data_IF_845691113563
#
_entry.id   IF_845691113563
#
_cell.length_a   1.000
_cell.length_b   1.000
_cell.length_c   1.000
_cell.angle_alpha   90.00
_cell.angle_beta   90.00
_cell.angle_gamma   90.00
#
_symmetry.space_group_name_H-M   'P 1'
#
loop_
_entity.id
_entity.type
_entity.pdbx_description
1 polymer ?
#
# COMPACT_ATOMS: atom_id res chain seq x y z
N UNK A 1 29.92 -44.81 -34.34
CA UNK A 1 29.25 -43.21 -33.87
C UNK A 1 28.54 -43.35 -33.14
N UNK A 2 28.66 -42.70 -31.70
CA UNK A 2 27.40 -42.61 -31.43
C UNK A 2 27.19 -41.10 -31.13
N UNK A 3 26.07 -40.58 -31.18
CA UNK A 3 25.94 -39.21 -31.20
C UNK A 3 25.15 -39.31 -30.08
N UNK A 4 25.73 -38.07 -28.91
CA UNK A 4 24.97 -38.02 -27.58
C UNK A 4 24.20 -36.60 -27.83
N UNK A 5 23.39 -36.77 -27.88
CA UNK A 5 21.94 -35.58 -27.58
C UNK A 5 22.22 -34.86 -26.10
N UNK A 6 22.88 -33.87 -25.94
CA UNK A 6 22.34 -33.26 -24.62
C UNK A 6 21.92 -32.49 -24.88
N UNK A 7 20.20 -32.82 -24.21
CA UNK A 7 19.22 -32.21 -24.00
C UNK A 7 19.53 -31.03 -23.02
N UNK A 8 19.60 -30.02 -22.76
CA UNK A 8 19.52 -28.86 -22.26
C UNK A 8 18.62 -28.38 -21.42
N UNK A 9 17.92 -28.67 -20.28
CA UNK A 9 17.10 -28.55 -19.54
C UNK A 9 16.85 -27.36 -19.27
N UNK A 10 16.02 -26.10 -20.23
CA UNK A 10 16.10 -24.82 -20.13
C UNK A 10 14.84 -24.78 -18.60
N UNK A 11 15.83 -24.36 -17.79
CA UNK A 11 14.59 -24.03 -16.25
C UNK A 11 14.08 -22.63 -16.73
N UNK A 12 12.44 -22.56 -17.14
CA UNK A 12 12.14 -21.59 -16.48
C UNK A 12 12.22 -20.71 -15.38
N UNK A 13 12.71 -20.24 -14.81
CA UNK A 13 12.61 -19.42 -13.50
C UNK A 13 11.41 -18.63 -13.82
N UNK A 14 10.24 -19.50 -13.06
CA UNK A 14 8.80 -18.18 -13.08
C UNK A 14 9.02 -16.95 -12.19
N UNK A 15 9.58 -15.96 -12.61
CA UNK A 15 9.11 -15.18 -11.64
C UNK A 15 7.68 -14.45 -10.86
N UNK A 16 7.96 -15.37 -9.31
CA UNK A 16 6.60 -15.31 -8.91
C UNK A 16 6.90 -13.64 -8.23
N UNK A 17 5.89 -13.19 -8.70
CA UNK A 17 5.78 -11.39 -8.48
C UNK A 17 4.72 -11.35 -7.34
N UNK A 18 5.31 -11.04 -5.83
CA UNK A 18 3.99 -10.70 -4.76
C UNK A 18 3.17 -9.54 -5.43
N UNK A 19 1.65 -9.99 -4.54
CA UNK A 19 0.84 -9.13 -4.61
C UNK A 19 -0.58 -9.09 -3.49
N UNK A 20 -0.56 -7.64 -3.27
CA UNK A 20 -1.26 -7.43 -2.05
C UNK A 20 -2.03 -6.05 -1.99
N UNK A 21 -2.78 -6.31 -1.41
CA UNK A 21 -3.65 -4.84 -1.15
C UNK A 21 -4.60 -4.73 0.20
N UNK A 22 -5.12 -3.55 0.64
CA UNK A 22 -5.99 -2.91 1.46
C UNK A 22 -7.32 -3.48 0.71
N UNK A 23 -7.79 -3.87 1.31
CA UNK A 23 -9.53 -4.11 0.67
C UNK A 23 -10.49 -3.27 1.44
N UNK A 24 -10.30 -3.38 2.53
CA UNK A 24 -11.44 -2.41 3.68
C UNK A 24 -10.32 -2.04 4.64
N UNK A 25 -10.30 -0.53 5.38
CA UNK A 25 -11.64 0.63 4.70
C UNK A 25 -10.64 0.65 3.15
N UNK A 26 -11.86 1.89 2.45
CA UNK A 26 -11.62 1.99 0.93
C UNK A 26 -9.97 2.57 1.19
N UNK A 27 -9.17 2.10 0.73
CA UNK A 27 -7.93 2.81 0.43
C UNK A 27 -8.00 3.34 -1.09
N UNK A 28 -7.02 4.59 -1.45
CA UNK A 28 -6.98 4.78 -2.25
C UNK A 28 -6.82 4.46 -3.42
N UNK A 29 -7.27 4.59 -4.53
CA UNK A 29 -7.42 4.26 -6.28
C UNK A 29 -6.59 5.04 -7.03
N UNK A 30 -6.25 4.72 -8.03
CA UNK A 30 -5.69 6.03 -9.40
C UNK A 30 -6.70 6.33 -10.09
N UNK A 31 -6.79 7.37 -10.17
CA UNK A 31 -7.54 8.44 -11.21
C UNK A 31 -7.04 9.49 -11.77
N UNK A 32 -8.04 10.57 -12.05
CA UNK A 32 -7.27 11.41 -13.46
C UNK A 32 -6.52 12.21 -12.50
N UNK A 33 -6.65 13.11 -11.65
CA UNK A 33 -5.65 13.62 -10.67
C UNK A 33 -4.33 12.67 -10.52
N UNK A 34 -4.32 11.21 -10.54
CA UNK A 34 -3.07 10.55 -10.71
C UNK A 34 -2.52 10.76 -11.84
N UNK A 35 -3.41 10.47 -12.75
CA UNK A 35 -2.87 10.53 -13.85
C UNK A 35 -1.68 11.68 -14.31
N UNK A 36 -2.45 12.88 -13.87
CA UNK A 36 -1.78 14.24 -14.67
C UNK A 36 -0.59 14.30 -13.50
N UNK A 37 0.21 13.78 -12.05
CA UNK A 37 1.08 13.70 -11.58
C UNK A 37 2.12 12.69 -12.02
N UNK A 38 1.60 11.39 -11.97
CA UNK A 38 2.34 10.40 -12.09
C UNK A 38 2.18 9.91 -13.33
N UNK A 39 1.48 10.32 -14.56
CA UNK A 39 1.17 10.06 -15.96
C UNK A 39 0.19 8.51 -15.57
N UNK A 40 -0.58 8.47 -17.28
CA UNK A 40 -1.21 7.79 -17.60
C UNK A 40 -0.79 6.22 -17.68
N UNK A 41 0.39 5.99 -18.15
CA UNK A 41 0.77 4.77 -18.28
C UNK A 41 0.91 3.93 -16.35
N UNK A 42 1.27 4.90 -15.77
CA UNK A 42 1.08 4.44 -14.19
C UNK A 42 -0.51 3.84 -13.62
N UNK A 43 -1.02 4.99 -14.02
CA UNK A 43 -2.47 4.97 -14.08
C UNK A 43 -3.37 3.23 -14.48
N UNK A 44 -2.88 3.00 -16.08
CA UNK A 44 -3.05 2.35 -17.09
C UNK A 44 -2.59 0.74 -15.97
N UNK A 45 -1.12 0.82 -15.78
CA UNK A 45 -0.37 0.14 -14.97
C UNK A 45 -0.95 -0.79 -13.52
N UNK A 46 -1.65 0.22 -13.07
CA UNK A 46 -2.17 -0.33 -11.32
C UNK A 46 -3.91 -0.84 -11.82
N UNK A 47 -4.29 0.16 -12.92
CA UNK A 47 -6.23 -0.51 -12.74
C UNK A 47 -5.63 -2.11 -13.48
N UNK A 48 -5.04 -1.97 -14.30
CA UNK A 48 -4.79 -3.67 -14.77
C UNK A 48 -4.27 -4.51 -13.63
N UNK A 49 -3.51 -4.24 -12.58
CA UNK A 49 -3.10 -4.86 -11.33
C UNK A 49 -3.01 -3.89 -10.26
N UNK A 50 -4.52 -3.82 -9.49
CA UNK A 50 -4.15 -2.93 -8.02
C UNK A 50 -3.27 -3.17 -6.72
N UNK A 51 -3.10 -4.62 -7.30
CA UNK A 51 -1.92 -5.72 -6.29
C UNK A 51 -0.64 -5.28 -6.24
N UNK A 52 -0.43 -4.92 -7.28
CA UNK A 52 1.22 -4.71 -8.12
C UNK A 52 1.78 -3.40 -6.76
N UNK A 53 3.22 -3.26 -7.64
CA UNK A 53 4.04 -2.65 -6.64
C UNK A 53 4.69 -1.44 -7.59
N UNK A 54 5.34 -0.50 -6.97
CA UNK A 54 6.30 0.43 -7.55
C UNK A 54 7.41 0.06 -8.54
N UNK A 55 8.53 -1.15 -8.18
CA UNK A 55 9.50 -1.66 -8.02
C UNK A 55 8.97 -2.66 -9.94
N UNK A 56 8.11 -3.30 -9.57
CA UNK A 56 7.05 -4.09 -11.22
C UNK A 56 6.75 -2.69 -11.74
N UNK A 57 6.22 -1.88 -11.33
CA UNK A 57 5.80 -0.02 -12.14
C UNK A 57 7.00 -0.09 -13.21
N UNK A 58 8.52 -0.03 -12.45
CA UNK A 58 9.65 0.64 -12.87
C UNK A 58 10.10 -0.13 -13.96
N UNK A 59 9.67 -1.51 -14.05
CA UNK A 59 9.95 -2.51 -14.92
C UNK A 59 9.64 -2.14 -16.17
N UNK A 60 8.15 -1.22 -16.21
CA UNK A 60 7.31 -1.61 -17.87
C UNK A 60 8.28 -0.55 -18.33
N UNK A 61 7.44 -0.78 -19.79
CA UNK A 61 7.89 0.35 -21.11
C UNK A 61 7.44 1.55 -20.80
N UNK A 62 8.03 2.46 -20.51
CA UNK A 62 7.41 3.95 -20.78
C UNK A 62 6.66 4.34 -19.53
N UNK A 63 7.18 3.59 -18.23
CA UNK A 63 6.66 3.95 -17.05
C UNK A 63 6.86 5.42 -16.65
N UNK A 64 7.50 5.83 -16.88
CA UNK A 64 8.29 7.74 -16.94
C UNK A 64 7.26 8.92 -17.62
N UNK A 65 7.02 8.10 -18.74
CA UNK A 65 6.19 9.07 -19.55
C UNK A 65 4.98 9.88 -18.50
N UNK A 66 5.19 11.23 -18.60
CA UNK A 66 3.67 12.10 -17.76
C UNK A 66 4.37 12.40 -16.37
N UNK A 67 5.54 11.33 -15.74
CA UNK A 67 5.83 11.98 -14.27
C UNK A 67 6.30 13.59 -14.17
N UNK A 68 5.50 14.02 -12.99
CA UNK A 68 6.32 14.62 -12.38
C UNK A 68 6.90 14.94 -11.43
N UNK A 69 7.89 16.00 -10.42
CA UNK A 69 8.21 15.86 -9.50
C UNK A 69 7.77 15.89 -8.17
N UNK A 70 6.28 15.98 -8.31
CA UNK A 70 5.33 16.22 -7.44
C UNK A 70 5.18 14.39 -6.98
N UNK A 71 5.39 13.24 -7.80
CA UNK A 71 5.05 12.01 -8.39
C UNK A 71 5.62 11.28 -6.81
N UNK A 72 4.82 10.99 -6.01
CA UNK A 72 6.09 10.00 -4.77
C UNK A 72 4.99 8.55 -5.13
N UNK A 73 6.08 7.94 -5.53
CA UNK A 73 6.01 6.20 -5.74
C UNK A 73 5.63 5.83 -4.66
N UNK A 74 6.29 5.62 -3.78
CA UNK A 74 6.60 5.08 -2.63
C UNK A 74 5.55 6.31 -1.07
N UNK A 75 4.76 6.80 -2.05
CA UNK A 75 3.62 7.17 -0.83
C UNK A 75 2.52 6.96 -1.29
N UNK A 76 2.12 6.05 -0.86
CA UNK A 76 0.14 5.63 -1.33
C UNK A 76 0.67 5.21 -2.88
N UNK A 77 1.23 4.24 -3.36
CA UNK A 77 1.86 4.07 -4.69
C UNK A 77 1.62 5.73 -6.05
N UNK A 78 2.32 6.69 -5.30
CA UNK A 78 1.83 7.97 -6.04
C UNK A 78 0.43 8.26 -5.74
N UNK A 79 -0.57 7.61 -5.72
CA UNK A 79 -2.11 7.82 -5.69
C UNK A 79 -2.44 9.23 -5.40
N UNK A 80 -3.09 9.96 -5.89
CA UNK A 80 -3.78 11.16 -5.23
C UNK A 80 -4.67 11.42 -4.48
N UNK A 81 -4.71 12.57 -3.63
CA UNK A 81 -6.14 12.35 -2.43
C UNK A 81 -7.31 13.22 -3.50
N UNK A 82 -7.18 13.72 -4.86
CA UNK A 82 -7.98 14.39 -5.57
C UNK A 82 -8.91 13.17 -6.07
N UNK A 83 -8.66 12.19 -6.12
CA UNK A 83 -9.25 10.62 -7.13
C UNK A 83 -10.07 10.19 -5.92
N UNK A 84 -9.81 10.59 -4.70
CA UNK A 84 -9.93 9.62 -3.68
C UNK A 84 -11.18 10.04 -2.33
N UNK A 85 -11.74 11.52 -2.88
CA UNK A 85 -12.59 12.83 -1.42
C UNK A 85 -13.44 11.86 -1.25
N UNK A 86 -13.96 10.69 -1.42
CA UNK A 86 -15.78 10.29 -0.78
C UNK A 86 -15.07 8.80 -0.45
N UNK A 87 -13.78 8.62 -0.47
CA UNK A 87 -13.25 7.67 0.63
C UNK A 87 -12.49 7.69 1.99
N UNK A 88 -12.15 9.23 2.04
CA UNK A 88 -11.97 9.67 3.58
C UNK A 88 -13.44 9.21 4.52
N UNK A 89 -12.30 8.45 5.91
CA UNK A 89 -12.54 7.90 7.03
C UNK A 89 -12.65 9.16 8.27
N UNK A 90 -13.45 8.97 8.85
CA UNK A 90 -13.52 10.26 9.88
C UNK A 90 -13.32 9.19 11.30
N UNK A 91 -12.26 9.10 12.15
CA UNK A 91 -12.37 8.70 13.48
C UNK A 91 -11.90 9.43 14.42
N UNK A 92 -12.17 8.97 16.05
CA UNK A 92 -11.73 9.58 16.77
C UNK A 92 -10.69 8.94 17.29
N UNK A 93 -9.67 9.52 18.64
CA UNK A 93 -8.34 8.82 19.23
C UNK A 93 -9.38 7.59 20.31
N UNK A 94 -8.79 6.46 19.92
CA UNK A 94 -9.59 4.97 20.48
C UNK A 94 -10.12 4.23 20.12
N UNK A 95 -10.74 4.54 18.58
CA UNK A 95 -11.72 3.91 17.31
C UNK A 95 -10.20 2.92 17.07
N UNK A 96 -11.08 1.60 17.53
CA UNK A 96 -10.50 0.48 16.25
C UNK A 96 -11.18 0.98 14.89
N UNK A 97 -10.18 0.29 14.17
CA UNK A 97 -9.99 0.17 12.67
C UNK A 97 -9.91 -1.40 12.19
N UNK A 98 -10.72 -2.09 11.51
CA UNK A 98 -11.06 -3.22 11.01
C UNK A 98 -10.26 -3.19 9.59
N UNK A 99 -9.23 -3.91 9.64
CA UNK A 99 -8.21 -4.08 8.19
C UNK A 99 -8.84 -5.23 7.63
N UNK A 100 -9.32 -5.82 6.35
CA UNK A 100 -9.00 -6.77 4.98
C UNK A 100 -7.94 -6.99 4.21
N UNK A 101 -6.83 -7.78 4.38
CA UNK A 101 -6.17 -7.07 3.16
C UNK A 101 -5.99 -8.67 2.36
N UNK A 102 -5.78 -8.21 1.04
CA UNK A 102 -5.90 -9.32 -0.07
C UNK A 102 -4.22 -9.67 -0.16
N UNK A 103 -3.72 -11.07 -0.07
CA UNK A 103 -2.30 -11.26 -0.10
C UNK A 103 -2.93 -12.36 -1.10
N UNK A 104 -2.47 -12.20 -2.74
CA UNK A 104 -2.78 -12.70 -3.59
C UNK A 104 -2.07 -13.58 -4.22
N UNK A 105 -0.34 -13.16 -4.02
CA UNK A 105 1.02 -14.09 -3.91
C UNK A 105 1.38 -13.67 -2.28
N UNK A 106 2.71 -14.26 -1.68
CA UNK A 106 2.99 -14.20 -0.62
C UNK A 106 4.17 -13.92 -0.72
N UNK A 107 5.36 -13.18 -0.39
CA UNK A 107 6.51 -12.99 -0.36
C UNK A 107 6.86 -12.94 1.24
N UNK A 108 7.91 -13.21 2.00
CA UNK A 108 7.84 -13.62 3.27
C UNK A 108 8.47 -12.28 3.33
N UNK A 109 8.27 -11.28 4.81
CA UNK A 109 8.83 -10.01 4.48
C UNK A 109 8.45 -9.05 5.69
N UNK A 110 8.42 -8.01 6.08
CA UNK A 110 8.40 -6.91 7.51
C UNK A 110 7.17 -6.13 6.65
N UNK A 111 5.93 -5.88 7.71
CA UNK A 111 4.79 -4.93 7.72
C UNK A 111 4.36 -4.62 8.68
N UNK A 112 3.60 -3.02 8.25
CA UNK A 112 3.50 -2.56 9.57
C UNK A 112 2.14 -1.89 9.29
N UNK A 113 1.42 -0.75 10.00
CA UNK A 113 0.50 0.15 9.77
C UNK A 113 0.67 1.39 10.65
N UNK A 114 0.74 2.41 9.73
CA UNK A 114 1.13 3.85 10.61
C UNK A 114 0.49 4.58 10.34
N UNK A 115 0.16 5.68 11.03
CA UNK A 115 -0.15 7.21 10.78
C UNK A 115 0.81 8.03 9.90
N UNK A 116 0.55 8.45 8.43
CA UNK A 116 1.41 8.59 7.81
C UNK A 116 1.35 10.22 7.66
N UNK A 117 1.90 11.05 7.29
CA UNK A 117 1.53 12.84 7.33
C UNK A 117 2.15 12.56 5.60
N UNK A 118 0.56 12.79 4.87
CA UNK A 118 1.05 12.29 3.29
C UNK A 118 1.93 14.21 2.53
N UNK A 119 2.60 15.12 3.39
CA UNK A 119 3.18 15.93 2.87
C UNK A 119 4.48 16.45 3.23
N UNK A 120 4.83 15.55 4.23
CA UNK A 120 6.02 14.74 4.34
C UNK A 120 6.71 14.04 4.03
N UNK A 121 5.68 13.05 3.85
CA UNK A 121 5.62 10.92 3.39
C UNK A 121 6.83 10.32 4.97
N UNK A 122 6.15 10.99 6.17
CA UNK A 122 6.41 10.50 7.45
C UNK A 122 5.57 9.83 8.50
N UNK A 123 5.65 9.03 9.33
CA UNK A 123 5.29 8.79 10.32
C UNK A 123 4.89 9.35 11.44
N UNK A 124 3.89 9.23 11.81
CA UNK A 124 3.28 10.18 13.17
C UNK A 124 3.20 9.22 14.50
N UNK A 125 4.17 9.46 15.62
CA UNK A 125 4.05 8.60 16.33
C UNK A 125 4.89 7.47 15.95
N UNK A 126 4.42 6.52 16.95
CA UNK A 126 4.75 4.86 16.70
C UNK A 126 3.81 3.95 15.69
N UNK A 127 4.15 2.96 15.33
CA UNK A 127 3.47 2.48 14.24
C UNK A 127 2.47 1.40 15.11
N UNK A 128 0.97 1.50 14.70
CA UNK A 128 -0.33 0.61 14.95
C UNK A 128 0.17 -0.75 15.29
N UNK A 129 0.62 -0.97 14.55
CA UNK A 129 0.69 -2.71 14.45
C UNK A 129 2.03 -3.26 13.41
N UNK A 130 2.36 -3.97 13.76
CA UNK A 130 3.87 -4.36 13.25
C UNK A 130 3.96 -5.87 13.45
N UNK A 131 4.81 -6.32 12.25
CA UNK A 131 5.01 -7.75 12.17
C UNK A 131 6.52 -7.62 11.26
N UNK A 132 7.36 -7.60 12.34
CA UNK A 132 9.23 -7.28 12.33
C UNK A 132 9.52 -8.32 11.27
N UNK A 133 9.06 -9.63 11.40
CA UNK A 133 9.56 -10.36 10.37
C UNK A 133 8.40 -11.92 9.37
N UNK A 134 8.09 -12.92 8.85
CA UNK A 134 7.69 -13.33 8.51
C UNK A 134 5.91 -13.39 8.02
N UNK A 135 5.91 -12.11 7.63
CA UNK A 135 4.42 -11.61 7.10
C UNK A 135 4.66 -12.17 5.92
N UNK A 136 3.29 -12.83 5.43
CA UNK A 136 3.20 -13.03 4.30
C UNK A 136 3.93 -14.39 3.86
N UNK A 137 4.50 -15.34 4.92
CA UNK A 137 4.98 -16.62 4.53
C UNK A 137 4.29 -17.47 3.23
N UNK A 138 5.00 -17.77 2.49
CA UNK A 138 4.98 -18.48 0.83
C UNK A 138 4.64 -19.75 1.68
N UNK A 139 5.18 -20.23 2.34
CA UNK A 139 4.91 -22.09 2.63
C UNK A 139 3.80 -21.96 3.75
N UNK A 140 3.59 -21.29 4.46
CA UNK A 140 1.62 -21.08 5.07
C UNK A 140 0.65 -21.01 3.51
N UNK A 141 1.17 -20.36 2.84
CA UNK A 141 0.05 -20.01 1.62
C UNK A 141 -0.91 -21.28 1.39
N UNK A 142 -1.87 -21.35 0.81
CA UNK A 142 -3.49 -20.55 1.18
C UNK A 142 -3.45 -20.24 2.90
N UNK A 143 -3.05 -21.04 3.70
CA UNK A 143 -3.36 -20.53 4.73
C UNK A 143 -2.73 -19.61 5.79
N UNK A 144 -2.51 -18.73 5.46
CA UNK A 144 -1.98 -17.58 6.07
C UNK A 144 -2.20 -17.20 7.62
N UNK A 145 -1.54 -16.91 8.31
CA UNK A 145 -1.95 -16.45 9.61
C UNK A 145 -2.98 -14.94 9.79
N UNK A 146 -4.40 -15.57 10.52
CA UNK A 146 -5.61 -14.41 10.41
C UNK A 146 -5.21 -13.35 10.64
N UNK A 147 -4.07 -13.01 11.42
CA UNK A 147 -4.26 -11.50 11.32
C UNK A 147 -3.26 -10.73 10.83
N UNK A 148 -2.65 -11.49 9.82
CA UNK A 148 -1.90 -10.67 8.65
C UNK A 148 -2.78 -10.21 7.58
N UNK A 149 -3.77 -11.09 7.33
CA UNK A 149 -5.42 -10.78 6.09
C UNK A 149 -6.40 -9.96 7.14
N UNK A 150 -6.65 -10.13 8.07
CA UNK A 150 -7.82 -9.56 9.45
C UNK A 150 -7.56 -9.40 10.51
N UNK A 151 -7.17 -8.12 10.80
CA UNK A 151 -6.75 -7.35 12.35
C UNK A 151 -7.17 -6.15 12.24
N UNK A 152 -7.17 -5.22 13.72
CA UNK A 152 -7.85 -4.22 13.77
C UNK A 152 -6.88 -3.38 14.33
N UNK A 153 -6.42 -2.11 14.30
CA UNK A 153 -5.68 -0.72 14.66
C UNK A 153 -6.03 -0.10 15.37
N UNK A 154 -6.05 0.56 16.25
CA UNK A 154 -6.15 1.49 17.21
C UNK A 154 -5.74 3.06 16.80
N UNK A 155 -6.79 4.27 16.99
CA UNK A 155 -6.13 5.30 16.46
C UNK A 155 -5.62 5.89 17.82
N UNK A 156 -4.84 6.77 17.62
CA UNK A 156 -3.89 7.20 18.42
C UNK A 156 -4.32 8.78 19.08
N UNK A 157 -4.10 9.26 20.01
CA UNK A 157 -4.20 10.73 20.41
C UNK A 157 -3.20 11.16 18.88
N UNK A 158 -3.68 12.08 18.48
CA UNK A 158 -2.88 12.65 17.40
C UNK A 158 -2.37 14.55 17.25
N UNK A 159 -3.03 14.91 19.06
CA UNK A 159 -2.63 16.36 19.29
C UNK A 159 -3.01 17.28 18.45
N UNK A 160 -3.94 17.19 17.62
CA UNK A 160 -4.66 18.05 16.73
C UNK A 160 -4.13 17.96 15.64
N UNK A 161 -3.29 16.92 14.92
CA UNK A 161 -2.73 16.58 13.71
C UNK A 161 -3.89 15.55 12.65
N UNK A 162 -3.94 15.84 11.34
CA UNK A 162 -5.03 14.89 10.89
C UNK A 162 -6.39 15.80 10.74
N UNK A 163 -6.73 17.37 11.08
CA UNK A 163 -7.88 17.42 11.34
C UNK A 163 -8.36 17.83 9.66
N UNK A 164 -7.32 17.72 8.58
CA UNK A 164 -7.90 17.92 7.11
C UNK A 164 -8.05 17.13 6.53
N UNK A 165 -9.02 16.83 5.71
CA UNK A 165 -9.06 15.76 4.72
C UNK A 165 -7.54 16.10 3.55
N UNK A 166 -7.40 14.70 3.39
CA UNK A 166 -5.82 14.74 2.46
C UNK A 166 -4.42 14.43 3.32
N UNK A 167 -4.46 15.20 4.99
CA UNK A 167 -3.37 15.51 5.37
C UNK A 167 -2.51 14.16 6.24
N UNK A 168 -3.28 13.26 6.48
CA UNK A 168 -2.99 11.69 6.85
C UNK A 168 -3.62 10.77 6.15
N UNK A 169 -3.07 9.77 6.62
CA UNK A 169 -3.30 8.31 5.83
C UNK A 169 -3.19 7.57 7.22
N UNK A 170 -3.85 6.46 7.03
CA UNK A 170 -3.72 5.24 7.57
C UNK A 170 -2.71 4.39 6.50
N UNK A 171 -1.45 3.93 6.60
CA UNK A 171 -0.79 3.39 5.41
C UNK A 171 -0.58 2.44 6.33
N UNK A 172 -0.74 1.04 5.39
CA UNK A 172 -0.55 -0.57 5.37
C UNK A 172 0.59 -0.48 4.15
N UNK A 173 1.98 -1.00 5.07
CA UNK A 173 3.27 -1.08 4.23
C UNK A 173 4.09 -2.76 4.29
N UNK A 174 4.00 -3.02 3.01
CA UNK A 174 4.51 -4.25 3.36
C UNK A 174 6.11 -4.38 2.47
N UNK A 175 7.02 -4.88 2.80
CA UNK A 175 8.89 -4.95 2.25
C UNK A 175 8.59 -6.33 2.06
N UNK A 176 8.35 -6.87 0.93
CA UNK A 176 8.77 -8.70 1.04
C UNK A 176 9.61 -9.26 -0.10
N UNK A 177 10.90 -9.39 -0.06
CA UNK A 177 11.79 -10.04 -0.99
C UNK A 177 12.22 -8.52 -1.66
N UNK A 178 12.35 -7.64 -1.31
CA UNK A 178 12.99 -6.61 -2.32
C UNK A 178 11.63 -5.59 -2.84
N UNK A 179 10.42 -5.97 -2.55
CA UNK A 179 9.37 -5.52 -3.68
C UNK A 179 8.20 -4.73 -2.25
N UNK A 180 7.58 -3.54 -2.98
CA UNK A 180 7.44 -2.26 -1.64
C UNK A 180 5.59 -2.72 -2.04
N UNK A 181 5.12 -2.60 -1.03
CA UNK A 181 3.88 -2.76 -1.47
C UNK A 181 3.04 -1.56 0.04
N UNK A 182 2.43 -1.02 -0.85
CA UNK A 182 1.49 0.36 0.16
C UNK A 182 0.18 0.02 0.07
N UNK A 183 -1.34 0.34 0.78
CA UNK A 183 -2.05 1.00 0.53
C UNK A 183 -2.44 1.98 1.41
N UNK A 184 -3.17 3.43 1.08
CA UNK A 184 -3.17 3.87 2.36
C UNK A 184 -5.11 4.64 1.85
N UNK A 185 -5.42 4.33 2.97
CA UNK A 185 -6.84 4.83 3.52
C UNK A 185 -6.61 6.21 3.96
N UNK A 186 -7.46 7.00 3.30
CA UNK A 186 -7.50 8.52 4.08
C UNK A 186 -8.36 8.83 5.16
N UNK A 187 -8.18 9.49 5.86
CA UNK A 187 -9.31 9.62 7.22
C UNK A 187 -8.59 11.02 7.91
N UNK A 188 -9.64 11.21 9.01
CA UNK A 188 -9.70 12.71 9.60
C UNK A 188 -9.85 12.74 11.01
N UNK A 189 -9.68 13.18 11.93
CA UNK A 189 -9.99 12.81 13.51
C UNK A 189 -10.13 14.40 13.45
N UNK A 190 -11.61 14.76 13.41
CA UNK A 190 -12.43 16.22 13.59
C UNK A 190 -11.79 16.81 15.24
N UNK A 191 -11.10 17.58 14.93
CA UNK A 191 -10.92 18.40 16.20
C UNK A 191 -12.09 18.94 17.12
N UNK A 192 -11.64 18.55 18.38
CA UNK A 192 -12.91 18.80 19.57
C UNK A 192 -13.65 20.14 19.15
N UNK A 193 -14.76 20.01 19.12
CA UNK A 193 -15.85 21.11 18.87
C UNK A 193 -15.31 21.90 20.25
N UNK A 194 -15.05 23.18 20.16
CA UNK A 194 -14.89 24.61 20.97
C UNK A 194 -15.98 24.16 21.40
N UNK A 195 -16.63 23.69 22.91
CA UNK A 195 -17.03 23.72 24.08
C UNK A 195 -17.98 25.30 24.16
N UNK A 196 -19.20 25.63 23.07
CA UNK A 196 -19.41 26.92 23.62
C UNK A 196 -20.01 26.97 25.01
N UNK A 197 -18.91 27.75 25.79
CA UNK A 197 -19.23 28.07 27.04
C UNK A 197 -20.90 29.72 27.12
#
# INVERSE_FOLDING_TARGET
MVSSSVLGLSALVALVQAHGLVESPAARAPGEATAAVCGQNMVDFYKADGTSYPEALMRSPNWQNGITEDCDLYLCKGYQFEDNLENVQEYKAGDKVDFKVQIRIPHVGYANVSVVDTAKNAVIGDALKVWESGYADGAKFPNLPADETSFSVTIPELGGQCTEPGACVLQWYWLGQGQTYESCVDFVVPGAAAEEE
#
